data_IF_721072757413
#
_entry.id   IF_721072757413
#
_cell.length_a   1.000
_cell.length_b   1.000
_cell.length_c   1.000
_cell.angle_alpha   90.00
_cell.angle_beta   90.00
_cell.angle_gamma   90.00
#
_symmetry.space_group_name_H-M   'P 1'
#
loop_
_entity.id
_entity.type
_entity.pdbx_description
1 polymer ?
#
# COMPACT_ATOMS: atom_id res chain seq x y z
N UNK A 1 -29.64 -4.26 5.54
CA UNK A 1 -30.37 -3.09 5.78
C UNK A 1 -30.45 -2.89 7.62
N UNK A 2 -30.28 -2.32 8.36
CA UNK A 2 -30.94 -2.06 9.60
C UNK A 2 -31.97 -0.76 9.67
N UNK A 3 -33.03 -1.48 10.36
CA UNK A 3 -33.83 -0.16 10.55
C UNK A 3 -33.28 -0.23 11.75
N UNK A 4 -33.47 0.98 12.75
CA UNK A 4 -33.50 1.68 13.77
C UNK A 4 -34.83 2.39 14.43
N UNK A 5 -35.60 1.38 15.05
CA UNK A 5 -36.90 1.70 15.59
C UNK A 5 -37.48 2.65 16.69
N UNK A 6 -36.07 3.44 17.18
CA UNK A 6 -36.27 3.69 18.60
C UNK A 6 -36.86 3.29 19.73
N UNK A 7 -38.05 4.27 20.43
CA UNK A 7 -38.69 3.63 21.08
C UNK A 7 -40.19 3.39 20.67
N UNK A 8 -39.99 2.86 19.22
CA UNK A 8 -41.36 2.12 18.85
C UNK A 8 -41.51 0.56 18.41
N UNK A 9 -42.59 0.07 18.73
CA UNK A 9 -42.29 -1.27 18.38
C UNK A 9 -41.61 -1.48 17.01
N UNK A 10 -41.04 -2.79 16.86
CA UNK A 10 -40.56 -3.12 15.52
C UNK A 10 -41.81 -3.45 14.56
N UNK A 11 -41.52 -3.29 12.93
CA UNK A 11 -42.41 -3.39 11.77
C UNK A 11 -42.36 -4.70 11.77
N UNK A 12 -43.48 -5.59 11.68
CA UNK A 12 -44.13 -6.43 11.71
C UNK A 12 -44.27 -7.09 10.13
N UNK A 13 -44.11 -7.90 9.41
CA UNK A 13 -44.81 -8.13 7.83
C UNK A 13 -44.23 -7.40 6.67
N UNK A 14 -42.69 -6.94 6.98
CA UNK A 14 -42.13 -6.89 6.04
C UNK A 14 -42.04 -7.13 4.80
N UNK A 15 -42.14 -7.13 3.77
CA UNK A 15 -42.10 -7.84 2.48
C UNK A 15 -40.99 -7.30 1.41
N UNK A 16 -39.83 -7.70 1.33
CA UNK A 16 -38.52 -7.48 0.58
C UNK A 16 -38.85 -7.64 -0.77
N UNK A 17 -38.06 -6.58 -1.97
CA UNK A 17 -38.27 -7.18 -3.21
C UNK A 17 -36.45 -6.42 -3.77
N UNK A 18 -35.97 -7.37 -4.45
CA UNK A 18 -34.78 -6.34 -4.78
C UNK A 18 -35.01 -6.53 -6.60
N UNK A 19 -34.70 -5.61 -7.01
CA UNK A 19 -34.53 -5.38 -8.77
C UNK A 19 -33.14 -5.71 -8.84
N UNK A 20 -33.31 -6.69 -9.92
CA UNK A 20 -31.91 -7.37 -10.21
C UNK A 20 -31.59 -6.59 -11.67
N UNK A 21 -30.29 -6.50 -12.27
CA UNK A 21 -30.53 -5.89 -13.43
C UNK A 21 -29.64 -7.31 -13.87
N UNK A 22 -30.39 -7.68 -15.21
CA UNK A 22 -29.74 -8.79 -15.88
C UNK A 22 -29.10 -8.42 -16.94
N UNK A 23 -27.69 -8.48 -17.13
CA UNK A 23 -27.04 -8.19 -18.41
C UNK A 23 -27.16 -8.51 -19.32
N UNK A 24 -27.12 -8.04 -20.64
CA UNK A 24 -27.58 -9.33 -21.64
C UNK A 24 -26.63 -9.20 -23.25
N UNK A 25 -26.47 -10.11 -23.47
CA UNK A 25 -25.26 -10.08 -24.49
C UNK A 25 -25.56 -10.48 -25.70
N UNK A 26 -24.90 -9.84 -26.38
CA UNK A 26 -25.73 -9.67 -28.17
C UNK A 26 -24.52 -10.23 -28.99
N UNK A 27 -24.40 -10.61 -29.86
CA UNK A 27 -23.66 -11.50 -30.66
C UNK A 27 -24.26 -12.21 -31.98
N UNK A 28 -23.53 -11.95 -33.10
CA UNK A 28 -23.53 -12.51 -34.05
C UNK A 28 -22.85 -14.30 -34.34
N UNK A 29 -23.73 -14.69 -35.38
CA UNK A 29 -23.83 -16.18 -34.75
C UNK A 29 -24.16 -16.56 -36.82
N UNK A 30 -22.89 -17.29 -37.35
CA UNK A 30 -23.54 -17.48 -38.67
C UNK A 30 -24.51 -18.60 -38.66
N UNK A 31 -25.53 -18.34 -39.54
CA UNK A 31 -26.43 -19.08 -39.71
C UNK A 31 -26.23 -20.73 -40.26
N UNK A 32 -25.97 -21.75 -39.53
CA UNK A 32 -25.92 -23.28 -39.80
C UNK A 32 -26.95 -23.90 -39.54
N UNK A 33 -27.31 -24.83 -40.79
CA UNK A 33 -28.55 -25.11 -40.18
C UNK A 33 -28.86 -26.72 -39.80
N UNK A 34 -28.08 -26.62 -38.32
CA UNK A 34 -27.68 -28.29 -38.30
C UNK A 34 -28.62 -28.57 -36.63
N UNK A 35 -28.74 -29.50 -35.95
CA UNK A 35 -29.17 -29.75 -34.58
C UNK A 35 -28.41 -29.39 -33.42
N UNK A 36 -27.17 -29.47 -33.50
CA UNK A 36 -26.22 -29.02 -32.91
C UNK A 36 -26.25 -27.25 -32.28
N UNK A 37 -25.98 -26.99 -31.03
CA UNK A 37 -25.88 -25.89 -30.62
C UNK A 37 -25.00 -25.18 -31.47
N UNK A 38 -25.42 -23.99 -31.95
CA UNK A 38 -24.66 -23.22 -32.80
C UNK A 38 -23.83 -22.48 -32.20
N UNK A 39 -23.57 -21.71 -30.99
CA UNK A 39 -22.79 -21.39 -29.50
C UNK A 39 -22.54 -22.03 -28.03
N UNK A 40 -21.39 -22.16 -27.43
CA UNK A 40 -21.44 -22.51 -26.22
C UNK A 40 -21.08 -21.33 -25.53
N UNK A 41 -21.63 -21.01 -24.67
CA UNK A 41 -21.71 -19.89 -23.49
C UNK A 41 -20.68 -20.14 -22.59
N UNK A 42 -19.17 -19.82 -22.26
CA UNK A 42 -18.51 -20.02 -21.31
C UNK A 42 -18.54 -19.10 -20.37
N UNK A 43 -18.46 -19.35 -19.17
CA UNK A 43 -18.70 -18.23 -18.10
C UNK A 43 -18.28 -19.05 -16.44
N UNK A 44 -17.80 -17.79 -15.60
CA UNK A 44 -17.12 -18.34 -14.17
C UNK A 44 -15.61 -18.59 -14.34
N UNK A 45 -15.30 -18.00 -15.40
CA UNK A 45 -13.45 -18.18 -15.79
C UNK A 45 -12.88 -16.82 -15.70
N UNK A 46 -12.64 -17.01 -14.26
CA UNK A 46 -12.29 -15.57 -13.20
C UNK A 46 -10.92 -15.62 -13.66
N UNK A 47 -9.89 -15.92 -14.36
CA UNK A 47 -8.59 -15.62 -15.01
C UNK A 47 -8.74 -15.40 -16.93
N UNK A 48 -10.12 -15.18 -17.00
CA UNK A 48 -10.38 -14.61 -18.03
C UNK A 48 -10.33 -12.79 -18.42
N UNK A 49 -9.28 -12.56 -19.10
CA UNK A 49 -9.43 -11.17 -19.19
C UNK A 49 -10.95 -10.63 -20.72
N UNK A 50 -11.24 -9.34 -19.60
CA UNK A 50 -12.59 -9.07 -20.56
C UNK A 50 -12.14 -8.65 -22.27
N UNK A 51 -12.79 -10.18 -23.00
CA UNK A 51 -12.79 -9.49 -24.26
C UNK A 51 -12.79 -8.14 -25.23
N UNK A 52 -11.62 -7.93 -26.07
CA UNK A 52 -12.03 -6.89 -27.22
C UNK A 52 -12.28 -7.10 -27.97
N UNK A 53 -14.34 -7.30 -28.67
CA UNK A 53 -14.46 -7.01 -30.06
C UNK A 53 -14.29 -5.85 -30.70
N UNK A 54 -14.63 -5.71 -32.13
CA UNK A 54 -14.59 -4.44 -32.60
C UNK A 54 -16.01 -4.11 -32.81
N UNK A 55 -16.67 -5.16 -32.31
CA UNK A 55 -17.96 -4.84 -32.13
C UNK A 55 -18.25 -3.72 -30.60
N UNK A 56 -17.15 -3.59 -30.17
CA UNK A 56 -16.98 -2.39 -29.03
C UNK A 56 -16.78 -1.54 -29.80
N UNK A 57 -16.15 -0.96 -30.74
CA UNK A 57 -15.87 0.36 -31.98
C UNK A 57 -17.24 0.82 -32.09
N UNK A 58 -18.01 0.10 -32.35
CA UNK A 58 -19.88 0.24 -32.69
C UNK A 58 -20.66 1.52 -31.75
N UNK A 59 -19.78 1.11 -30.63
CA UNK A 59 -20.53 1.63 -29.08
C UNK A 59 -20.34 2.75 -29.16
N UNK A 60 -20.69 4.24 -29.16
CA UNK A 60 -19.81 5.47 -28.43
C UNK A 60 -19.92 5.12 -27.26
N UNK A 61 -19.00 5.77 -26.99
CA UNK A 61 -17.99 6.36 -25.91
C UNK A 61 -19.28 7.54 -25.31
N UNK A 62 -19.31 7.25 -23.79
CA UNK A 62 -20.57 8.10 -23.14
C UNK A 62 -20.03 9.51 -23.60
N UNK A 63 -21.44 10.40 -24.49
CA UNK A 63 -21.15 11.56 -24.94
C UNK A 63 -20.32 11.99 -26.44
N UNK A 64 -20.09 10.76 -27.83
CA UNK A 64 -19.88 11.02 -29.02
C UNK A 64 -20.60 10.58 -29.68
N UNK A 65 -21.10 11.20 -30.89
CA UNK A 65 -22.54 10.52 -31.93
C UNK A 65 -21.58 10.16 -32.76
N UNK A 66 -21.82 8.99 -33.34
CA UNK A 66 -22.07 8.08 -34.68
C UNK A 66 -22.58 8.72 -35.58
N UNK A 67 -21.70 8.85 -36.58
CA UNK A 67 -22.17 8.98 -38.01
C UNK A 67 -21.93 7.54 -39.19
N UNK A 68 -23.11 8.20 -40.13
CA UNK A 68 -23.24 7.23 -41.54
C UNK A 68 -23.41 5.53 -40.90
N UNK A 69 -22.81 4.67 -42.09
CA UNK A 69 -23.27 3.42 -41.35
C UNK A 69 -22.81 2.59 -39.57
N UNK A 70 -22.19 3.80 -39.31
CA UNK A 70 -21.27 3.18 -37.93
C UNK A 70 -22.82 3.62 -36.79
N UNK A 71 -23.53 4.85 -37.22
CA UNK A 71 -24.67 5.14 -36.51
C UNK A 71 -26.02 4.29 -37.30
N UNK A 72 -25.86 3.18 -38.10
CA UNK A 72 -26.82 2.51 -38.76
C UNK A 72 -26.49 1.06 -37.84
N UNK A 73 -25.19 0.50 -37.93
CA UNK A 73 -25.15 -0.22 -37.27
C UNK A 73 -25.30 -0.26 -35.71
N UNK A 74 -24.95 0.93 -34.97
CA UNK A 74 -24.94 0.78 -33.63
C UNK A 74 -26.63 0.99 -33.11
N UNK A 75 -27.60 1.77 -33.81
CA UNK A 75 -28.82 1.91 -33.87
C UNK A 75 -29.06 0.33 -33.64
N UNK A 76 -28.55 -1.09 -34.67
CA UNK A 76 -29.34 -1.95 -34.52
C UNK A 76 -28.38 -3.22 -33.65
N UNK A 77 -27.71 -2.79 -33.13
CA UNK A 77 -27.58 -3.28 -32.07
C UNK A 77 -27.86 -2.69 -31.03
N UNK A 78 -28.62 -1.71 -30.31
CA UNK A 78 -29.70 -1.54 -29.39
C UNK A 78 -30.90 -1.56 -30.03
N UNK A 79 -31.38 -2.07 -31.27
CA UNK A 79 -32.45 -2.32 -30.84
C UNK A 79 -32.83 -3.73 -30.80
N UNK A 80 -33.47 -4.30 -29.25
CA UNK A 80 -33.58 -5.26 -29.03
C UNK A 80 -34.78 -5.96 -29.92
N UNK A 81 -35.56 -5.43 -31.05
CA UNK A 81 -36.65 -5.97 -31.70
C UNK A 81 -35.72 -6.48 -32.73
N UNK A 82 -34.18 -5.75 -33.01
CA UNK A 82 -33.62 -6.92 -34.65
C UNK A 82 -32.96 -8.06 -33.37
N UNK A 83 -33.01 -8.08 -32.75
CA UNK A 83 -31.89 -9.36 -32.04
C UNK A 83 -33.40 -10.24 -31.88
N UNK A 84 -32.75 -11.75 -32.59
CA UNK A 84 -33.56 -12.92 -32.00
C UNK A 84 -32.99 -13.52 -30.84
N UNK A 85 -34.23 -13.81 -29.80
CA UNK A 85 -33.84 -14.69 -28.31
C UNK A 85 -32.89 -15.65 -28.89
N UNK A 86 -31.98 -15.95 -27.95
CA UNK A 86 -31.30 -17.21 -28.19
C UNK A 86 -31.52 -18.13 -26.90
N UNK A 87 -31.92 -19.59 -27.34
CA UNK A 87 -32.26 -20.64 -26.40
C UNK A 87 -31.12 -20.93 -25.65
N UNK A 88 -30.72 -20.98 -24.31
CA UNK A 88 -30.07 -21.05 -23.40
C UNK A 88 -30.58 -22.69 -23.24
N UNK A 89 -29.27 -23.59 -23.34
CA UNK A 89 -29.05 -25.30 -22.67
C UNK A 89 -29.30 -25.31 -21.50
N UNK A 90 -28.73 -26.05 -21.15
CA UNK A 90 -28.40 -26.87 -19.17
C UNK A 90 -27.23 -25.80 -18.90
N UNK A 91 -27.21 -25.46 -18.29
CA UNK A 91 -25.70 -25.31 -17.28
C UNK A 91 -24.90 -27.09 -17.42
N UNK A 92 -23.92 -27.09 -17.91
CA UNK A 92 -23.21 -28.49 -17.38
C UNK A 92 -21.36 -27.74 -17.21
N UNK A 93 -20.89 -28.53 -15.81
CA UNK A 93 -19.67 -28.24 -15.85
C UNK A 93 -18.58 -28.24 -17.03
N UNK A 94 -17.77 -27.45 -17.59
CA UNK A 94 -16.85 -27.45 -18.36
C UNK A 94 -15.54 -28.56 -17.99
N UNK A 95 -15.67 -29.41 -18.63
CA UNK A 95 -14.46 -30.53 -18.32
C UNK A 95 -13.05 -30.21 -18.62
N UNK A 96 -12.63 -29.41 -19.01
CA UNK A 96 -11.67 -28.44 -19.48
C UNK A 96 -11.45 -27.63 -18.56
N UNK A 97 -11.91 -27.26 -17.74
CA UNK A 97 -11.87 -26.30 -16.35
C UNK A 97 -10.93 -26.61 -15.88
N UNK A 98 -9.82 -25.83 -15.48
CA UNK A 98 -8.35 -26.10 -14.43
C UNK A 98 -9.19 -25.26 -13.44
N UNK A 99 -9.36 -26.16 -12.02
CA UNK A 99 -10.03 -25.47 -11.01
C UNK A 99 -8.85 -25.14 -10.12
N UNK A 100 -7.42 -25.13 -10.38
CA UNK A 100 -6.36 -25.34 -9.85
C UNK A 100 -5.93 -23.34 -9.61
N UNK A 101 -5.93 -22.98 -8.73
CA UNK A 101 -5.72 -21.04 -8.56
C UNK A 101 -4.85 -20.78 -9.43
N UNK A 102 -4.74 -19.68 -9.92
CA UNK A 102 -3.85 -18.98 -11.09
C UNK A 102 -2.38 -18.90 -10.54
N UNK A 103 -2.37 -18.72 -9.03
CA UNK A 103 -1.19 -18.01 -8.19
C UNK A 103 -0.61 -19.45 -7.52
N UNK A 104 -1.05 -20.85 -7.72
CA UNK A 104 -1.28 -22.03 -7.24
C UNK A 104 0.74 -22.32 -7.39
N UNK A 105 1.65 -22.23 -8.30
CA UNK A 105 3.12 -21.73 -8.62
C UNK A 105 3.57 -21.23 -7.54
N UNK A 106 2.82 -19.86 -6.79
CA UNK A 106 3.60 -19.41 -5.40
C UNK A 106 3.19 -19.41 -4.24
N UNK A 107 2.19 -20.68 -3.97
CA UNK A 107 1.24 -20.77 -2.52
C UNK A 107 2.56 -21.90 -1.90
N UNK A 108 3.79 -21.74 -1.97
CA UNK A 108 4.74 -22.01 -1.46
C UNK A 108 5.35 -21.21 -0.26
N UNK A 109 5.69 -22.09 0.98
CA UNK A 109 6.72 -21.58 2.27
C UNK A 109 7.85 -21.51 1.69
N UNK A 110 8.32 -20.39 1.90
CA UNK A 110 10.25 -19.88 2.09
C UNK A 110 10.56 -20.71 2.84
N UNK A 111 11.80 -19.79 3.39
CA UNK A 111 12.58 -20.28 4.75
C UNK A 111 12.15 -19.62 5.71
N UNK A 112 12.16 -20.62 6.75
CA UNK A 112 12.24 -19.96 8.03
C UNK A 112 12.61 -18.63 8.23
N UNK A 113 11.61 -17.82 9.76
CA UNK A 113 12.41 -16.53 9.81
C UNK A 113 12.50 -16.14 11.83
N UNK A 114 13.39 -16.04 12.09
CA UNK A 114 13.56 -15.89 13.78
C UNK A 114 12.89 -14.87 14.16
N UNK A 115 11.09 -15.18 14.66
CA UNK A 115 10.37 -14.24 14.82
C UNK A 115 10.76 -13.78 15.91
N UNK A 116 11.90 -13.98 17.19
CA UNK A 116 12.21 -13.24 17.95
C UNK A 116 13.11 -12.06 17.94
N UNK A 117 13.58 -11.34 16.58
CA UNK A 117 13.92 -10.25 16.08
C UNK A 117 12.97 -8.99 15.45
N UNK A 118 11.59 -9.34 15.69
CA UNK A 118 10.47 -8.80 15.22
C UNK A 118 9.32 -8.16 16.50
N UNK A 119 9.75 -6.95 16.51
CA UNK A 119 8.93 -6.18 18.14
C UNK A 119 7.39 -6.34 18.33
N UNK A 120 6.48 -6.40 16.78
CA UNK A 120 5.65 -6.30 16.13
C UNK A 120 5.17 -8.05 15.92
N UNK A 121 3.75 -8.25 16.53
CA UNK A 121 3.19 -9.36 15.58
C UNK A 121 1.40 -9.20 15.77
N UNK A 122 1.03 -9.71 14.05
CA UNK A 122 -0.53 -9.36 14.15
C UNK A 122 -1.05 -10.68 13.91
N UNK A 123 -2.41 -11.40 14.44
CA UNK A 123 -2.65 -12.76 13.37
C UNK A 123 -3.79 -12.08 12.28
N UNK A 124 -3.62 -12.83 11.64
CA UNK A 124 -4.33 -13.17 10.82
C UNK A 124 -4.95 -14.13 9.60
N UNK A 125 -6.24 -14.27 9.76
CA UNK A 125 -6.93 -14.94 8.61
C UNK A 125 -6.61 -15.18 7.62
N UNK A 126 -6.18 -16.06 6.78
CA UNK A 126 -6.12 -15.65 5.31
C UNK A 126 -7.32 -16.80 4.29
N UNK A 127 -8.05 -16.32 3.82
CA UNK A 127 -9.12 -17.36 3.07
C UNK A 127 -8.93 -16.63 1.72
N UNK A 128 -7.82 -17.02 0.67
CA UNK A 128 -8.06 -16.97 -0.91
C UNK A 128 -9.08 -16.53 -1.83
N UNK A 129 -9.11 -15.69 -2.51
CA UNK A 129 -9.57 -16.06 -3.68
C UNK A 129 -9.55 -17.24 -4.51
N UNK A 130 -10.24 -17.35 -5.33
CA UNK A 130 -10.46 -18.69 -6.59
C UNK A 130 -8.93 -19.17 -6.95
N UNK A 131 -8.42 -17.32 -6.85
CA UNK A 131 -7.10 -17.43 -7.86
C UNK A 131 -5.93 -17.43 -7.07
N UNK A 132 -5.89 -17.50 -5.38
CA UNK A 132 -5.16 -17.98 -4.55
C UNK A 132 -4.40 -17.05 -3.88
N UNK A 133 -5.06 -15.61 -4.29
CA UNK A 133 -4.78 -14.29 -3.65
C UNK A 133 -5.15 -13.60 -3.01
N UNK A 134 -4.92 -13.32 -1.98
CA UNK A 134 -5.51 -12.50 -0.88
C UNK A 134 -4.64 -11.11 -0.75
N UNK A 135 -5.57 -10.41 0.01
CA UNK A 135 -4.85 -8.45 -0.09
C UNK A 135 -5.13 -8.35 1.36
N UNK A 136 -3.74 -7.92 1.99
CA UNK A 136 -3.87 -7.33 3.29
C UNK A 136 -3.28 -5.95 3.56
N UNK A 137 -4.10 -5.28 3.75
CA UNK A 137 -3.86 -3.20 4.53
C UNK A 137 -3.13 -3.63 5.64
N UNK A 138 -1.83 -3.05 5.18
CA UNK A 138 -1.32 -2.17 6.18
C UNK A 138 -2.03 -1.23 6.96
N UNK A 139 -2.33 -1.69 8.54
CA UNK A 139 -2.64 -0.11 9.44
C UNK A 139 -1.63 1.27 9.54
N UNK A 140 -2.11 2.12 10.11
CA UNK A 140 -1.01 2.94 10.34
C UNK A 140 -0.12 2.53 11.32
N UNK A 141 -0.55 1.93 12.62
CA UNK A 141 0.31 1.06 13.66
C UNK A 141 1.38 -0.07 12.85
N UNK A 142 1.08 -0.66 11.94
CA UNK A 142 1.58 -1.81 11.29
C UNK A 142 3.26 -0.73 10.89
N UNK A 143 2.83 0.42 10.24
CA UNK A 143 3.69 1.37 9.19
C UNK A 143 4.54 1.75 10.05
N UNK A 144 4.02 2.25 11.52
CA UNK A 144 4.71 2.87 12.41
C UNK A 144 6.20 1.83 12.95
N UNK A 145 5.65 0.80 13.36
CA UNK A 145 6.47 -0.11 13.98
C UNK A 145 7.50 -0.63 12.78
N UNK A 146 7.25 -0.61 11.77
CA UNK A 146 7.91 -0.87 10.23
C UNK A 146 9.10 -0.01 9.85
N UNK A 147 10.15 -1.07 9.47
CA UNK A 147 11.18 0.36 8.89
C UNK A 147 10.84 1.20 7.98
N UNK A 148 11.23 2.08 7.53
CA UNK A 148 10.84 3.20 6.51
C UNK A 148 10.87 2.27 5.18
N UNK A 149 11.94 1.79 4.36
CA UNK A 149 11.79 1.10 3.41
C UNK A 149 10.83 0.03 3.57
N UNK A 150 9.92 -0.90 4.68
CA UNK A 150 9.13 -1.38 4.87
C UNK A 150 10.16 -3.28 4.78
N UNK A 151 11.62 -3.23 4.20
CA UNK A 151 12.40 -3.84 4.93
C UNK A 151 12.19 -5.55 5.56
N UNK A 152 11.24 -5.08 7.05
CA UNK A 152 10.87 -5.85 7.40
C UNK A 152 9.89 -6.13 7.87
N UNK A 153 8.82 -6.46 6.90
CA UNK A 153 7.69 -6.81 6.77
C UNK A 153 7.85 -8.23 6.66
N UNK A 154 6.96 -9.02 7.37
CA UNK A 154 7.09 -10.72 7.22
C UNK A 154 5.60 -11.27 7.44
N UNK A 155 5.27 -12.11 6.22
CA UNK A 155 4.10 -12.85 6.81
C UNK A 155 4.57 -14.34 7.04
N UNK A 156 4.30 -14.86 8.43
CA UNK A 156 4.84 -16.36 8.41
C UNK A 156 3.60 -17.61 8.92
N UNK A 157 3.69 -18.53 8.82
CA UNK A 157 2.62 -19.55 9.80
C UNK A 157 3.17 -19.65 10.67
N UNK A 158 2.37 -20.46 11.63
CA UNK A 158 2.84 -21.10 12.96
C UNK A 158 4.44 -22.09 12.84
N UNK A 159 4.58 -22.36 11.70
CA UNK A 159 5.83 -22.96 11.57
C UNK A 159 7.32 -21.70 11.80
N UNK A 160 6.80 -20.54 12.04
CA UNK A 160 7.51 -19.62 11.46
C UNK A 160 8.10 -19.74 10.04
N UNK A 161 7.17 -20.26 9.10
CA UNK A 161 7.80 -20.06 7.71
C UNK A 161 7.19 -19.12 7.06
N UNK A 162 8.14 -18.01 6.20
CA UNK A 162 8.03 -17.25 5.52
C UNK A 162 6.73 -17.46 3.98
N UNK A 163 5.70 -16.80 4.02
CA UNK A 163 4.83 -16.38 2.17
C UNK A 163 4.94 -15.44 2.03
N UNK A 164 5.03 -15.53 0.74
CA UNK A 164 5.38 -14.67 -0.91
C UNK A 164 4.18 -13.90 -0.47
N UNK A 165 4.60 -12.80 -0.96
CA UNK A 165 3.65 -11.57 -0.89
C UNK A 165 4.36 -10.76 -1.77
N UNK A 166 3.75 -9.88 -2.77
CA UNK A 166 3.78 -8.53 -3.67
C UNK A 166 3.87 -7.65 -2.41
N UNK A 167 4.24 -6.05 -2.55
CA UNK A 167 4.12 -4.98 -1.46
C UNK A 167 4.12 -4.19 -2.66
N UNK A 168 2.60 -3.28 -2.92
CA UNK A 168 2.82 -2.22 -2.96
C UNK A 168 2.71 -1.00 -2.06
N UNK A 169 3.47 -0.34 -2.14
CA UNK A 169 3.69 0.45 -0.76
C UNK A 169 3.08 1.78 -0.63
N UNK A 170 2.14 2.42 -2.01
CA UNK A 170 1.78 3.64 -2.10
C UNK A 170 -0.37 3.17 -2.10
N UNK A 171 -0.82 1.60 -2.31
CA UNK A 171 -1.84 1.48 -2.93
C UNK A 171 -3.13 1.85 -2.20
N UNK A 172 -2.70 2.14 -0.81
CA UNK A 172 -4.36 2.96 0.14
C UNK A 172 -4.05 4.13 0.38
N UNK A 173 -4.90 4.80 0.91
CA UNK A 173 -5.37 6.25 1.40
C UNK A 173 -6.23 5.54 2.57
N UNK A 174 -6.00 6.38 3.62
CA UNK A 174 -7.03 6.23 4.70
C UNK A 174 -6.91 8.11 5.57
N UNK A 175 -8.15 8.38 5.63
CA UNK A 175 -8.38 9.87 6.37
C UNK A 175 -8.54 9.23 7.67
N UNK A 176 -7.28 10.17 8.46
CA UNK A 176 -7.22 10.35 10.17
C UNK A 176 -7.41 11.32 10.65
N UNK A 177 -8.10 11.76 11.74
CA UNK A 177 -8.03 12.99 12.20
C UNK A 177 -6.65 13.56 12.83
N UNK A 178 -6.69 14.49 13.00
CA UNK A 178 -5.30 15.23 13.69
C UNK A 178 -6.00 15.76 14.89
N UNK A 179 -5.64 15.99 16.15
CA UNK A 179 -5.48 16.78 17.71
C UNK A 179 -4.68 18.10 17.27
N UNK A 180 -5.55 19.18 16.77
CA UNK A 180 -4.93 20.35 16.76
C UNK A 180 -4.69 21.22 18.23
N UNK A 181 -3.67 21.41 18.61
CA UNK A 181 -3.30 22.16 20.20
C UNK A 181 -3.42 23.73 19.72
N UNK A 182 -3.78 24.45 20.53
CA UNK A 182 -4.19 25.57 20.93
C UNK A 182 -2.93 26.19 20.55
N UNK A 183 -3.02 27.42 19.30
CA UNK A 183 -1.93 28.07 18.49
C UNK A 183 -1.07 28.52 19.96
N UNK A 184 -0.21 28.60 19.25
CA UNK A 184 1.23 29.31 20.16
C UNK A 184 1.83 30.45 19.19
N UNK A 185 0.94 31.86 19.83
CA UNK A 185 1.42 33.19 18.78
C UNK A 185 2.76 33.58 19.30
N UNK A 186 3.35 33.97 18.71
CA UNK A 186 4.88 34.61 18.94
C UNK A 186 4.41 35.81 17.55
N UNK A 187 4.55 36.88 18.03
CA UNK A 187 5.10 37.95 17.22
C UNK A 187 4.10 38.33 16.52
N UNK A 188 3.51 38.15 15.12
CA UNK A 188 2.82 38.17 14.31
C UNK A 188 2.68 36.47 13.11
N UNK A 189 3.03 36.04 13.90
CA UNK A 189 2.33 34.47 13.61
C UNK A 189 1.77 33.43 14.65
N UNK A 190 1.07 32.35 13.96
CA UNK A 190 0.50 31.49 14.80
C UNK A 190 0.92 30.00 14.58
N UNK A 191 1.49 29.37 15.68
CA UNK A 191 2.25 27.87 15.71
C UNK A 191 1.01 26.83 16.15
N UNK A 192 0.56 26.09 14.91
CA UNK A 192 -0.15 24.74 14.89
C UNK A 192 0.25 23.43 15.40
N UNK A 193 0.61 22.98 16.25
CA UNK A 193 0.65 21.28 16.56
C UNK A 193 -0.04 20.59 15.85
N UNK A 194 0.03 19.79 15.28
CA UNK A 194 -0.92 18.79 14.58
C UNK A 194 -0.57 17.64 15.04
N UNK A 195 -1.27 16.65 16.05
CA UNK A 195 -1.08 15.57 16.42
C UNK A 195 -1.28 14.45 15.49
N UNK A 196 -0.61 13.81 15.26
CA UNK A 196 -0.73 12.13 14.55
C UNK A 196 -1.10 10.82 15.45
N UNK A 197 -2.49 10.77 15.45
CA UNK A 197 -2.85 9.49 16.18
C UNK A 197 -1.74 8.45 16.85
N UNK A 198 -0.82 7.86 15.76
CA UNK A 198 0.02 6.86 15.47
C UNK A 198 1.11 7.55 14.45
N UNK A 199 2.55 7.18 14.64
CA UNK A 199 3.43 7.87 14.58
C UNK A 199 4.92 7.06 14.47
N UNK A 200 5.68 7.12 13.29
CA UNK A 200 5.91 7.55 12.02
C UNK A 200 4.79 7.16 10.93
N UNK A 201 4.44 8.04 9.95
CA UNK A 201 3.44 7.43 9.46
C UNK A 201 3.50 8.53 8.27
N UNK A 202 3.61 7.73 7.04
CA UNK A 202 3.28 8.23 5.17
C UNK A 202 1.96 9.04 5.80
N UNK A 203 2.14 10.67 4.98
CA UNK A 203 1.14 11.39 4.69
C UNK A 203 1.46 12.33 3.64
N UNK A 204 0.54 12.75 2.59
CA UNK A 204 0.62 13.49 1.54
C UNK A 204 -0.54 14.71 1.08
N UNK A 205 -0.89 14.69 2.61
CA UNK A 205 -2.50 15.88 2.49
C UNK A 205 -2.80 16.02 3.64
N UNK A 206 -3.57 17.37 3.46
CA UNK A 206 -3.65 17.42 5.46
C UNK A 206 -5.17 18.75 4.76
N UNK A 207 -6.19 18.51 5.56
CA UNK A 207 -7.20 19.18 5.48
C UNK A 207 -7.35 19.53 6.65
N UNK A 208 -8.39 21.22 6.42
CA UNK A 208 -8.15 22.12 7.88
C UNK A 208 -9.53 22.41 7.52
N UNK A 209 -10.41 22.44 8.71
CA UNK A 209 -11.76 23.16 9.09
C UNK A 209 -11.82 23.94 9.42
N UNK A 210 -12.16 25.21 8.56
CA UNK A 210 -12.66 26.43 9.81
C UNK A 210 -14.03 26.82 9.30
N UNK A 211 -13.85 27.98 10.31
CA UNK A 211 -15.39 28.64 10.35
C UNK A 211 -14.87 29.96 9.71
N UNK A 212 -13.79 30.10 10.01
CA UNK A 212 -13.86 31.60 9.55
C UNK A 212 -13.72 32.16 8.34
N UNK A 213 -14.57 33.40 7.94
CA UNK A 213 -15.43 33.73 6.76
C UNK A 213 -14.33 34.17 5.48
N UNK A 214 -13.55 34.55 6.05
CA UNK A 214 -12.35 35.41 5.09
C UNK A 214 -11.09 35.27 5.62
N UNK A 215 -9.95 34.95 5.06
CA UNK A 215 -8.80 35.54 5.30
C UNK A 215 -7.71 34.85 3.83
N UNK A 216 -6.53 35.74 4.02
CA UNK A 216 -5.68 35.32 2.91
C UNK A 216 -3.96 35.41 3.57
N UNK A 217 -3.79 34.33 3.98
CA UNK A 217 -2.67 34.42 4.83
C UNK A 217 -1.54 33.40 4.34
N UNK A 218 0.19 33.75 4.64
CA UNK A 218 0.94 33.30 4.11
C UNK A 218 0.89 31.37 5.29
N UNK A 219 1.21 30.77 4.72
CA UNK A 219 1.25 29.32 5.75
C UNK A 219 2.86 28.95 4.84
N UNK A 220 3.34 28.26 6.29
CA UNK A 220 4.34 27.23 6.01
C UNK A 220 4.03 25.91 7.07
N UNK A 221 3.94 24.84 6.23
CA UNK A 221 3.43 23.15 6.84
C UNK A 221 5.09 22.46 7.05
N UNK A 222 5.38 22.71 7.95
CA UNK A 222 6.85 21.50 8.58
C UNK A 222 6.58 20.29 8.71
N UNK A 223 7.40 19.17 9.00
CA UNK A 223 7.26 17.98 9.22
C UNK A 223 8.65 18.00 10.23
N UNK A 224 8.93 17.25 11.04
CA UNK A 224 9.76 16.51 11.86
C UNK A 224 9.66 15.28 11.56
N UNK A 225 10.86 14.52 11.08
CA UNK A 225 11.21 13.63 10.46
C UNK A 225 11.55 12.55 11.12
N UNK A 226 11.44 10.95 11.34
CA UNK A 226 12.21 9.85 11.82
C UNK A 226 13.35 10.67 12.38
N UNK A 227 14.45 11.04 11.63
CA UNK A 227 15.55 11.30 11.77
C UNK A 227 15.88 12.50 12.72
N UNK A 228 14.73 13.23 13.54
CA UNK A 228 14.52 14.31 13.95
C UNK A 228 14.74 15.74 13.04
N UNK A 229 15.13 15.45 11.89
CA UNK A 229 15.14 16.34 11.18
C UNK A 229 13.83 17.41 11.16
N UNK A 230 13.84 18.62 10.56
CA UNK A 230 12.65 19.39 9.93
C UNK A 230 13.03 19.56 8.46
N UNK A 231 11.43 19.31 8.13
CA UNK A 231 11.18 19.64 6.74
C UNK A 231 10.15 20.08 6.67
N UNK A 232 10.54 21.28 5.39
CA UNK A 232 8.93 21.63 4.97
C UNK A 232 8.31 21.15 4.54
N UNK A 233 7.11 20.71 4.16
CA UNK A 233 6.22 19.79 3.20
C UNK A 233 5.13 20.58 2.31
N UNK A 234 4.67 22.28 2.76
CA UNK A 234 4.35 22.80 1.98
C UNK A 234 4.46 24.27 2.26
N UNK A 235 4.39 25.53 1.43
CA UNK A 235 3.82 26.79 1.92
C UNK A 235 3.38 27.39 1.22
N UNK A 236 2.83 28.74 0.92
CA UNK A 236 2.22 29.16 -0.08
C UNK A 236 1.41 30.30 1.14
N UNK A 237 0.09 30.24 -0.06
CA UNK A 237 -1.10 31.08 0.92
C UNK A 237 -2.53 30.25 1.15
N UNK A 238 -2.74 30.54 2.70
CA UNK A 238 -4.39 29.89 2.89
C UNK A 238 -5.24 30.92 2.74
N UNK A 239 -5.78 30.65 1.52
CA UNK A 239 -6.86 31.91 0.88
C UNK A 239 -8.64 31.24 1.27
N UNK A 240 -9.25 32.02 1.78
CA UNK A 240 -10.46 31.77 2.15
C UNK A 240 -11.76 33.21 1.75
N UNK A 241 -12.18 33.02 0.28
CA UNK A 241 -13.12 34.09 -0.01
C UNK A 241 -14.44 34.39 0.71
N UNK A 242 -14.96 35.52 0.48
CA UNK A 242 -15.90 35.71 1.16
C UNK A 242 -17.12 34.78 0.44
N UNK A 243 -17.53 34.22 1.53
CA UNK A 243 -18.60 32.97 1.33
C UNK A 243 -18.88 31.93 2.33
N UNK A 244 -19.68 30.89 1.96
CA UNK A 244 -19.73 29.48 2.98
C UNK A 244 -18.50 29.30 3.05
N UNK A 245 -17.72 28.75 4.50
CA UNK A 245 -16.50 28.39 4.59
C UNK A 245 -16.25 27.21 3.81
N UNK A 246 -14.61 27.32 3.24
CA UNK A 246 -14.85 25.68 2.59
C UNK A 246 -13.49 24.80 3.65
N UNK A 247 -13.13 23.66 3.39
CA UNK A 247 -11.94 23.24 3.85
C UNK A 247 -11.08 23.59 3.10
N UNK A 248 -9.80 23.63 4.01
CA UNK A 248 -8.73 24.32 3.11
C UNK A 248 -7.68 22.80 2.96
N UNK A 249 -7.27 22.65 2.08
CA UNK A 249 -6.87 21.65 1.68
C UNK A 249 -4.99 21.52 1.41
N UNK A 250 -3.74 20.90 2.22
CA UNK A 250 -2.76 21.88 1.70
C UNK A 250 -2.33 19.91 1.47
N UNK A 251 -1.64 19.98 -0.19
CA UNK A 251 -1.21 18.66 -0.57
C UNK A 251 0.59 18.91 -0.49
N UNK A 252 1.27 17.52 -0.46
CA UNK A 252 2.58 17.66 -0.90
C UNK A 252 2.71 15.96 -0.87
N UNK A 253 4.47 16.12 -1.69
CA UNK A 253 4.39 14.50 -1.80
C UNK A 253 4.89 14.09 -0.47
N UNK A 254 4.43 12.38 -0.97
CA UNK A 254 4.62 11.49 0.52
C UNK A 254 5.68 12.14 1.20
N UNK A 255 5.22 11.66 2.44
CA UNK A 255 6.72 11.93 3.95
C UNK A 255 6.34 11.36 4.80
N UNK A 256 7.64 10.11 4.96
CA UNK A 256 6.89 9.81 6.85
C UNK A 256 7.30 10.74 7.72
N UNK A 257 6.29 10.84 8.60
CA UNK A 257 6.56 12.28 9.54
C UNK A 257 6.05 11.90 10.93
N UNK A 258 7.15 12.22 11.59
CA UNK A 258 6.17 11.95 13.41
C UNK A 258 5.77 12.95 14.09
N UNK A 259 5.83 14.16 13.47
CA UNK A 259 4.67 14.82 14.25
C UNK A 259 5.10 16.18 12.84
N UNK A 260 3.40 17.23 13.09
CA UNK A 260 3.53 18.13 11.97
C UNK A 260 3.09 19.42 12.77
N UNK A 261 4.09 20.91 12.14
CA UNK A 261 3.66 21.81 12.82
C UNK A 261 3.36 23.22 11.53
N UNK A 262 2.06 23.69 11.62
CA UNK A 262 1.31 24.89 10.67
C UNK A 262 2.03 25.63 11.45
N UNK A 263 2.95 26.49 10.71
CA UNK A 263 2.95 28.49 11.01
C UNK A 263 1.74 29.14 10.04
N UNK A 264 1.40 29.85 9.97
CA UNK A 264 0.33 30.95 9.60
C UNK A 264 0.28 32.16 10.42
N UNK A 265 1.13 33.29 9.45
CA UNK A 265 1.70 34.38 9.42
C UNK A 265 0.15 35.26 9.35
N UNK A 266 -0.07 35.05 10.96
CA UNK A 266 -1.12 36.34 10.97
C UNK A 266 -1.39 37.90 11.23
N UNK A 267 -0.27 38.40 11.09
CA UNK A 267 -0.28 40.34 10.73
C UNK A 267 -0.57 41.03 11.68
N UNK A 268 -1.58 41.66 11.94
CA UNK A 268 -1.82 42.18 13.26
C UNK A 268 -3.52 41.35 13.06
N UNK A 269 -4.31 40.77 12.69
CA UNK A 269 -5.35 39.83 13.07
C UNK A 269 -4.87 38.85 13.90
N UNK A 270 -6.34 38.03 14.98
CA UNK A 270 -6.66 37.18 15.40
C UNK A 270 -6.04 35.72 14.44
N UNK A 271 -5.50 34.59 15.52
CA UNK A 271 -5.27 33.50 15.10
C UNK A 271 -6.24 33.22 14.18
N UNK A 272 -6.24 31.89 12.77
CA UNK A 272 -7.20 31.35 12.31
C UNK A 272 -7.95 30.36 13.36
N UNK A 273 -8.80 29.96 13.70
CA UNK A 273 -9.72 29.28 14.54
C UNK A 273 -9.87 27.86 13.56
N UNK A 274 -9.21 26.62 13.50
CA UNK A 274 -9.48 25.51 12.80
C UNK A 274 -9.92 24.78 14.23
N UNK A 275 -11.50 24.04 13.33
CA UNK A 275 -12.53 23.12 13.71
C UNK A 275 -11.92 22.03 14.27
N UNK A 276 -11.74 21.48 12.67
CA UNK A 276 -10.86 20.14 12.71
C UNK A 276 -9.86 20.10 11.96
N UNK A 277 -8.58 19.26 12.01
CA UNK A 277 -7.94 18.58 10.93
C UNK A 277 -8.11 16.83 10.68
N UNK A 278 -7.39 16.91 9.49
CA UNK A 278 -7.15 15.17 9.39
C UNK A 278 -5.90 15.14 8.55
N UNK A 279 -5.17 14.01 8.34
CA UNK A 279 -4.46 13.69 7.17
C UNK A 279 -4.68 12.39 6.03
N UNK A 280 -4.34 13.05 5.33
CA UNK A 280 -4.50 10.98 4.35
C UNK A 280 -2.87 10.81 4.68
N UNK A 281 -3.48 9.14 5.22
CA UNK A 281 -2.56 8.48 5.76
C UNK A 281 -2.33 7.82 4.02
N UNK A 282 -0.79 7.15 3.63
CA UNK A 282 -0.95 6.68 2.38
C UNK A 282 -0.40 5.16 2.88
N UNK A 283 -0.72 4.37 2.83
CA UNK A 283 -0.91 3.03 3.60
C UNK A 283 -0.34 1.73 2.45
N UNK A 284 0.98 1.35 2.93
CA UNK A 284 0.62 -0.20 2.13
C UNK A 284 -0.05 -1.37 1.67
N UNK A 285 -0.20 -1.78 0.61
CA UNK A 285 -1.04 -3.45 0.63
C UNK A 285 0.17 -4.44 0.13
N UNK A 286 -0.27 -5.43 0.66
CA UNK A 286 0.19 -6.81 0.25
C UNK A 286 -0.80 -8.08 0.09
N UNK A 287 -0.18 -8.29 -1.53
CA UNK A 287 -0.91 -9.24 -2.45
C UNK A 287 0.12 -10.72 -1.55
N UNK A 288 -0.74 -11.30 -0.49
CA UNK A 288 -0.64 -12.19 -0.30
C UNK A 288 -0.87 -13.96 -1.06
N UNK A 289 0.18 -14.68 -1.35
CA UNK A 289 -0.05 -15.83 -1.87
C UNK A 289 0.13 -17.19 -0.62
N UNK A 290 -1.15 -17.36 -0.34
CA UNK A 290 -1.38 -18.47 0.46
C UNK A 290 -2.27 -19.17 0.68
N UNK A 291 -2.34 -20.62 0.95
CA UNK A 291 -3.33 -21.28 1.24
C UNK A 291 -4.38 -20.79 2.47
N UNK A 292 -5.71 -21.13 2.82
CA UNK A 292 -6.42 -20.75 3.33
C UNK A 292 -5.69 -21.39 4.66
N UNK A 293 -5.79 -20.29 6.00
CA UNK A 293 -5.26 -20.65 7.03
C UNK A 293 -4.77 -19.52 8.30
N UNK A 294 -4.52 -19.14 8.91
CA UNK A 294 -3.89 -18.46 10.05
C UNK A 294 -2.45 -18.45 9.97
N UNK A 295 -1.82 -17.37 9.97
CA UNK A 295 -0.70 -16.70 9.73
C UNK A 295 -0.62 -15.74 10.58
N UNK A 296 0.60 -14.81 10.68
CA UNK A 296 1.16 -13.63 11.30
C UNK A 296 1.78 -13.19 10.61
N UNK A 297 1.57 -11.70 10.46
CA UNK A 297 2.33 -10.56 10.41
C UNK A 297 2.96 -10.15 11.48
N UNK A 298 4.72 -9.89 10.85
CA UNK A 298 5.85 -9.56 11.81
C UNK A 298 6.21 -8.21 10.82
N UNK A 299 6.70 -7.22 11.96
CA UNK A 299 7.40 -6.20 11.69
C UNK A 299 7.95 -5.36 12.91
N UNK A 300 9.14 -4.64 12.34
CA UNK A 300 9.61 -4.10 13.85
C UNK A 300 11.40 -4.73 13.79
N UNK A 301 12.20 -5.36 13.08
CA UNK A 301 12.88 -5.73 12.93
C UNK A 301 14.19 -4.92 12.55
N UNK A 302 14.94 -4.00 12.77
CA UNK A 302 16.23 -3.02 12.48
C UNK A 302 17.08 -3.22 11.19
N UNK A 303 17.03 -4.80 11.44
CA UNK A 303 18.11 -5.22 10.59
C UNK A 303 17.50 -5.87 9.28
N UNK A 304 16.58 -6.08 9.24
CA UNK A 304 15.53 -7.07 8.29
C UNK A 304 16.25 -6.67 6.98
N UNK A 305 16.49 -7.26 6.10
CA UNK A 305 16.93 -7.03 4.50
C UNK A 305 15.30 -7.28 3.77
N UNK A 306 14.97 -6.74 2.95
CA UNK A 306 13.71 -6.92 1.59
C UNK A 306 13.64 -8.63 1.18
N UNK A 307 12.69 -8.84 1.44
CA UNK A 307 12.42 -10.56 0.88
C UNK A 307 12.31 -10.19 -0.36
N UNK A 308 12.64 -11.09 -1.45
CA UNK A 308 12.94 -11.61 -2.99
C UNK A 308 12.00 -12.37 -2.80
N UNK A 309 10.75 -12.72 -3.52
CA UNK A 309 10.33 -14.08 -3.85
C UNK A 309 9.98 -13.79 -5.49
N UNK A 310 9.85 -14.77 -5.95
CA UNK A 310 9.56 -15.17 -7.11
C UNK A 310 8.48 -14.22 -7.60
N UNK A 311 7.12 -14.33 -7.12
CA UNK A 311 5.81 -13.74 -7.30
C UNK A 311 6.32 -12.29 -7.72
N UNK A 312 6.81 -11.57 -7.16
CA UNK A 312 7.61 -9.91 -7.77
C UNK A 312 7.90 -9.96 -9.47
N UNK A 313 8.20 -10.86 -9.70
CA UNK A 313 8.20 -10.78 -11.04
C UNK A 313 7.08 -11.40 -12.28
N UNK A 314 6.05 -11.82 -11.65
CA UNK A 314 4.92 -11.41 -11.97
C UNK A 314 3.67 -10.79 -11.26
N UNK A 315 4.64 -9.53 -11.21
CA UNK A 315 3.64 -8.34 -10.63
C UNK A 315 2.23 -7.91 -11.43
N UNK A 316 2.32 -8.33 -12.95
CA UNK A 316 1.18 -7.56 -13.70
C UNK A 316 0.19 -8.66 -13.42
N UNK A 317 0.60 -10.21 -13.55
CA UNK A 317 -0.65 -11.23 -13.14
C UNK A 317 -0.96 -11.41 -11.65
N UNK A 318 -0.36 -10.35 -10.68
CA UNK A 318 -0.53 -11.03 -9.05
C UNK A 318 -2.02 -9.37 -9.36
N UNK A 319 -1.49 -8.25 -10.03
CA UNK A 319 -2.77 -7.19 -9.84
C UNK A 319 -3.86 -7.81 -11.49
N UNK A 320 -3.50 -8.67 -11.53
CA UNK A 320 -4.83 -8.47 -12.82
C UNK A 320 -5.84 -9.42 -12.17
N UNK A 321 -5.35 -10.37 -10.84
CA UNK A 321 -6.42 -11.43 -10.47
C UNK A 321 -6.71 -10.89 -9.23
N UNK A 322 -8.47 -11.47 -9.56
CA UNK A 322 -9.16 -11.54 -7.71
C UNK A 322 -8.77 -11.49 -7.03
N UNK A 323 -8.29 -10.67 -5.89
CA UNK A 323 -7.88 -10.85 -4.60
C UNK A 323 -8.98 -11.06 -3.12
N UNK A 324 -9.02 -11.46 -1.89
CA UNK A 324 -9.54 -11.77 -1.16
C UNK A 324 -9.43 -10.88 0.27
N UNK A 325 -10.24 -10.20 0.56
CA UNK A 325 -9.76 -9.38 2.32
C UNK A 325 -9.20 -10.17 3.14
N UNK A 326 -8.02 -10.30 3.36
CA UNK A 326 -7.13 -10.96 4.83
C UNK A 326 -8.25 -10.40 6.06
N UNK A 327 -8.83 -11.71 6.82
CA UNK A 327 -8.88 -11.16 8.44
C UNK A 327 -7.95 -10.36 9.38
N UNK A 328 -7.41 -9.67 9.50
CA UNK A 328 -6.16 -8.94 10.49
C UNK A 328 -6.92 -8.77 11.80
N UNK A 329 -6.46 -8.97 12.92
CA UNK A 329 -6.34 -8.57 14.09
C UNK A 329 -5.73 -7.46 14.53
N UNK A 330 -5.93 -7.13 15.85
CA UNK A 330 -5.13 -5.94 16.16
C UNK A 330 -3.89 -6.30 16.11
N UNK A 331 -3.14 -5.16 16.15
CA UNK A 331 -1.50 -5.30 16.34
C UNK A 331 -0.82 -4.99 17.84
N UNK A 332 -0.20 -5.64 18.20
CA UNK A 332 0.38 -5.72 19.80
C UNK A 332 2.12 -6.53 19.67
N UNK A 333 2.53 -6.33 21.04
CA UNK A 333 4.21 -6.63 21.09
C UNK A 333 3.74 -8.06 20.66
N UNK A 334 5.09 -8.72 19.77
CA UNK A 334 5.24 -10.19 19.57
C UNK A 334 5.78 -10.75 21.20
N UNK A 335 5.38 -11.44 21.60
CA UNK A 335 5.61 -12.41 22.91
C UNK A 335 6.95 -12.89 22.94
N UNK A 336 7.18 -13.18 21.52
CA UNK A 336 8.47 -14.36 21.36
C UNK A 336 9.75 -12.89 21.22
N UNK A 337 9.45 -11.73 21.15
CA UNK A 337 10.39 -10.79 20.68
C UNK A 337 11.52 -10.71 21.80
N UNK A 338 13.05 -10.79 21.20
CA UNK A 338 14.26 -10.57 22.54
C UNK A 338 15.19 -9.62 21.86
N UNK A 339 15.13 -8.67 22.44
CA UNK A 339 16.40 -7.64 23.13
C UNK A 339 17.82 -8.46 23.17
N UNK A 340 18.07 -9.00 23.61
CA UNK A 340 19.22 -10.25 24.44
C UNK A 340 19.48 -11.00 22.64
N UNK A 341 18.46 -11.54 21.67
CA UNK A 341 18.83 -11.54 20.23
C UNK A 341 19.52 -10.70 19.34
N UNK A 342 18.47 -9.72 19.39
CA UNK A 342 19.23 -8.67 18.26
C UNK A 342 20.46 -7.85 18.52
N UNK A 343 20.89 -8.14 20.10
CA UNK A 343 22.27 -7.42 20.77
C UNK A 343 23.22 -8.38 20.06
N UNK A 344 22.95 -9.88 20.25
CA UNK A 344 23.97 -11.28 19.81
C UNK A 344 24.34 -10.89 18.16
N UNK A 345 22.77 -10.45 17.37
CA UNK A 345 23.31 -10.34 15.79
C UNK A 345 24.24 -9.38 15.71
N UNK A 346 23.74 -8.15 16.63
CA UNK A 346 24.58 -7.19 16.44
C UNK A 346 26.38 -7.11 16.45
N UNK A 347 26.64 -8.22 18.04
CA UNK A 347 27.82 -8.48 17.62
C UNK A 347 28.79 -9.29 16.89
N UNK A 348 27.88 -10.04 16.08
CA UNK A 348 28.28 -10.96 15.43
C UNK A 348 28.76 -10.13 13.74
N UNK A 349 28.23 -9.28 13.81
CA UNK A 349 28.65 -8.14 12.60
C UNK A 349 29.68 -7.24 12.65
N UNK A 350 29.89 -7.21 14.12
CA UNK A 350 31.09 -6.32 14.64
C UNK A 350 32.32 -6.95 14.19
N UNK A 351 32.28 -8.40 14.68
CA UNK A 351 33.39 -9.45 14.71
C UNK A 351 34.18 -9.27 13.48
N UNK A 352 33.99 -9.61 12.19
CA UNK A 352 34.45 -9.47 10.68
C UNK A 352 35.11 -7.76 10.67
N UNK A 353 34.46 -6.83 11.27
CA UNK A 353 34.60 -5.63 10.92
C UNK A 353 35.75 -5.27 11.40
N UNK A 354 36.19 -5.96 13.20
CA UNK A 354 37.28 -5.89 14.06
C UNK A 354 38.10 -6.10 13.41
N UNK A 355 37.49 -7.49 12.85
CA UNK A 355 39.03 -8.54 12.29
C UNK A 355 39.70 -7.75 11.04
N UNK A 356 39.21 -7.29 10.49
CA UNK A 356 39.31 -6.44 9.48
C UNK A 356 40.63 -5.36 9.57
N UNK A 357 39.77 -4.57 10.43
CA UNK A 357 41.16 -3.36 10.59
C UNK A 357 42.07 -3.81 11.55
N UNK A 358 41.93 -5.10 12.73
CA UNK A 358 43.24 -5.37 13.39
C UNK A 358 44.25 -6.13 12.30
N UNK A 359 43.90 -6.82 11.21
CA UNK A 359 45.15 -6.91 10.24
C UNK A 359 44.99 -6.26 9.31
N UNK A 360 44.47 -4.93 9.04
CA UNK A 360 44.98 -3.74 8.29
C UNK A 360 45.92 -3.32 9.46
N UNK A 361 45.80 -3.03 10.55
CA UNK A 361 46.75 -2.17 11.63
C UNK A 361 48.18 -3.11 11.22
N UNK A 362 48.06 -4.10 11.42
CA UNK A 362 49.26 -5.06 11.58
C UNK A 362 49.93 -5.19 10.58
N UNK A 363 48.85 -5.08 9.25
CA UNK A 363 49.96 -4.91 7.77
C UNK A 363 50.85 -3.69 8.11
N UNK A 364 50.17 -2.64 8.59
CA UNK A 364 50.82 -1.48 8.47
C UNK A 364 52.24 -1.36 9.19
N UNK A 365 51.64 -1.92 10.78
CA UNK A 365 53.28 -1.80 11.67
C UNK A 365 53.99 -2.93 10.61
N UNK A 366 53.63 -4.27 10.19
CA UNK A 366 54.92 -4.73 9.46
C UNK A 366 55.45 -3.89 8.36
N UNK A 367 54.62 -3.62 7.51
CA UNK A 367 55.29 -2.81 6.34
C UNK A 367 55.86 -1.67 6.96
N UNK A 368 55.60 -0.64 8.07
CA UNK A 368 56.53 0.36 8.35
C UNK A 368 57.79 -0.47 9.11
N UNK A 369 57.95 -1.31 9.99
CA UNK A 369 58.88 -1.60 10.55
C UNK A 369 60.04 -2.28 9.38
N UNK A 370 59.62 -2.59 8.24
CA UNK A 370 60.41 -3.14 7.22
C UNK A 370 60.53 -2.07 6.57
N UNK A 371 60.40 -0.86 6.48
CA UNK A 371 60.69 0.25 5.72
C UNK A 371 61.62 0.81 6.54
N UNK A 372 61.75 1.22 8.08
CA UNK A 372 62.62 1.51 8.87
C UNK A 372 63.78 1.12 9.15
N UNK A 373 63.74 -0.98 9.20
CA UNK A 373 65.22 -1.63 8.66
C UNK A 373 64.99 -1.28 7.12
N UNK A 374 65.10 -1.41 6.53
CA UNK A 374 65.88 -0.84 5.09
C UNK A 374 66.43 0.36 4.72
N UNK A 375 65.80 1.62 5.80
CA UNK A 375 66.10 2.62 5.90
C UNK A 375 67.25 2.61 6.39
N UNK A 376 67.65 2.17 7.55
CA UNK A 376 68.59 1.96 8.43
C UNK A 376 69.69 0.82 8.23
N UNK A 377 69.34 -0.29 7.16
CA UNK A 377 70.55 -1.08 6.41
C UNK A 377 71.16 -0.30 5.13
N UNK A 378 70.33 0.24 4.61
CA UNK A 378 70.65 1.47 3.04
C UNK A 378 71.81 2.44 3.41
N UNK A 379 72.18 2.56 4.85
CA UNK A 379 73.11 3.71 5.11
C UNK A 379 74.93 3.80 5.18
N UNK A 380 75.18 2.05 5.17
CA UNK A 380 76.70 2.06 5.00
C UNK A 380 77.11 1.55 3.66
N UNK A 381 77.20 2.47 2.78
CA UNK A 381 77.33 2.60 1.63
C UNK A 381 79.09 3.56 1.57
N UNK A 382 80.13 2.47 1.48
CA UNK A 382 81.39 3.52 1.69
C UNK A 382 81.42 4.38 0.33
N UNK A 383 82.58 5.51 0.10
CA UNK A 383 82.51 5.97 -0.65
C UNK A 383 83.84 5.19 -1.52
N UNK A 384 83.46 5.21 -3.06
CA UNK A 384 84.96 4.78 -4.17
C UNK A 384 86.33 5.36 -3.44
N UNK A 385 86.94 4.81 -3.49
CA UNK A 385 88.21 5.41 -3.72
C UNK A 385 88.73 6.27 -5.04
N UNK A 386 89.57 7.42 -4.31
CA UNK A 386 90.19 8.24 -4.85
C UNK A 386 91.84 7.54 -6.39
#
# INVERSE_FOLDING_TARGET
MEIVDGDSAPLDGLAFAAVVRQPSLVFSLATGGGEEPAAMLYFGGGRAYAPRYDLAGLLPASGQALAGERASAAARLRDPSAAVAARLGSVEANPLFDGAPALAFAMRPGAEVDTRLYSERRALGVRPSSEGLSLLRLRAEDVAHARPDLADVRVVDAAARQWPYLLEPDAAQEWQPLEIASPLRRERASRYRLGLPVSPVRVDQIVLDTDTPFFDRVFRLTATMEDKRQSTLAEGRLVQRIGKPRPVSLAFPPARVVALELVVQDGDDAPLEFRAARARLVLPELFLAAPAGDYFLLVGDPKASAPSYELTRVRDVVLAVTSAPVEAKASGPNPDYSRARLAIERRGDLVPQVLLWSVLVAAVVVLTALTLRLARTGGDTPPPPV
#
